data_IF_651941695961
#
_entry.id   IF_651941695961
#
_cell.length_a   1.000
_cell.length_b   1.000
_cell.length_c   1.000
_cell.angle_alpha   90.00
_cell.angle_beta   90.00
_cell.angle_gamma   90.00
#
_symmetry.space_group_name_H-M   'P 1'
#
loop_
_entity.id
_entity.type
_entity.pdbx_description
1 polymer ?
#
# COMPACT_ATOMS: atom_id res chain seq x y z
N UNK A 1 -6.18 12.65 9.57
CA UNK A 1 -5.30 11.81 9.46
C UNK A 1 -4.84 11.64 8.09
N UNK A 2 -3.70 10.51 7.93
CA UNK A 2 -3.20 10.57 7.05
C UNK A 2 -3.30 8.63 6.70
N UNK A 3 -3.20 8.62 5.61
CA UNK A 3 -3.55 7.21 5.00
C UNK A 3 -2.66 6.51 3.83
N UNK A 4 -1.58 5.75 4.01
CA UNK A 4 -1.18 5.04 3.14
C UNK A 4 -2.16 3.76 2.85
N UNK A 5 -1.93 3.53 1.21
CA UNK A 5 -2.73 2.92 0.68
C UNK A 5 -1.65 1.73 -0.10
N UNK A 6 -1.97 0.24 0.56
CA UNK A 6 -1.32 -1.13 0.42
C UNK A 6 -1.19 -1.45 -1.10
N UNK A 7 -0.67 -2.02 -1.50
CA UNK A 7 -0.81 -2.74 -3.05
C UNK A 7 -2.26 -3.96 -2.49
N UNK A 8 -2.40 -4.27 -1.68
CA UNK A 8 -3.52 -5.60 -1.34
C UNK A 8 -4.66 -4.20 -1.86
N UNK A 9 -4.98 -3.19 -1.34
CA UNK A 9 -6.29 -2.35 -1.52
C UNK A 9 -6.16 -2.04 -2.78
N UNK A 10 -5.18 -1.86 -3.77
CA UNK A 10 -5.40 -1.47 -5.19
C UNK A 10 -5.56 -2.76 -5.97
N UNK A 11 -5.27 -3.68 -5.48
CA UNK A 11 -5.62 -5.31 -6.61
C UNK A 11 -7.00 -5.74 -6.19
N UNK A 12 -7.67 -4.94 -4.94
CA UNK A 12 -9.08 -5.53 -4.83
C UNK A 12 -10.09 -4.07 -5.84
N UNK A 13 -9.34 -2.86 -5.49
CA UNK A 13 -10.51 -1.82 -6.18
C UNK A 13 -9.90 -1.98 -7.98
N UNK A 14 -9.26 -2.83 -8.28
CA UNK A 14 -8.84 -3.32 -9.93
C UNK A 14 -9.72 -4.62 -9.83
N UNK A 15 -10.00 -5.29 -9.34
CA UNK A 15 -11.14 -6.53 -9.78
C UNK A 15 -12.19 -6.54 -8.90
N UNK A 16 -12.89 -6.16 -9.48
CA UNK A 16 -14.18 -6.21 -9.11
C UNK A 16 -15.22 -7.66 -8.70
N UNK A 17 -14.59 -8.57 -9.56
CA UNK A 17 -14.86 -10.26 -9.17
C UNK A 17 -14.62 -10.86 -7.89
N UNK A 18 -13.66 -9.83 -7.26
CA UNK A 18 -13.04 -10.43 -5.73
C UNK A 18 -13.79 -10.24 -4.91
N UNK A 19 -14.19 -11.32 -3.65
CA UNK A 19 -14.99 -11.07 -2.66
C UNK A 19 -14.44 -9.99 -1.49
N UNK A 20 -13.18 -9.65 -1.45
CA UNK A 20 -12.92 -7.88 -0.99
C UNK A 20 -12.89 -6.80 -1.95
N UNK A 21 -13.20 -6.44 -3.44
CA UNK A 21 -13.81 -5.84 -4.02
C UNK A 21 -14.89 -4.81 -3.26
N UNK A 22 -16.03 -4.91 -2.62
CA UNK A 22 -16.65 -4.03 -2.15
C UNK A 22 -16.32 -3.99 -0.24
N UNK A 23 -15.47 -4.40 -0.14
CA UNK A 23 -14.86 -3.78 1.50
C UNK A 23 -13.94 -2.73 1.16
N UNK A 24 -12.95 -2.96 0.01
CA UNK A 24 -11.97 -1.73 -0.41
C UNK A 24 -12.34 -0.47 -0.79
N UNK A 25 -13.45 -0.59 -1.71
CA UNK A 25 -14.12 0.21 -2.37
C UNK A 25 -15.02 1.30 -1.11
N UNK A 26 -15.51 0.87 -0.18
CA UNK A 26 -15.91 1.15 0.79
C UNK A 26 -15.04 2.43 1.49
N UNK A 27 -13.78 0.95 2.60
CA UNK A 27 -13.05 1.45 2.49
C UNK A 27 -12.74 3.14 2.52
N UNK A 28 -12.27 2.79 0.99
CA UNK A 28 -11.69 4.01 0.27
C UNK A 28 -12.38 5.12 0.49
N UNK A 29 -13.89 5.02 -0.31
CA UNK A 29 -14.96 5.87 -0.07
C UNK A 29 -15.05 6.89 1.23
N UNK A 30 -15.16 6.21 2.01
CA UNK A 30 -15.25 6.30 3.90
C UNK A 30 -14.16 7.40 4.09
N UNK A 31 -12.85 6.60 4.12
CA UNK A 31 -12.14 7.45 4.33
C UNK A 31 -11.72 8.99 3.65
N UNK A 32 -12.21 8.74 2.28
CA UNK A 32 -12.39 9.83 1.60
C UNK A 32 -13.25 11.00 1.71
N UNK A 33 -14.60 10.32 2.27
CA UNK A 33 -15.85 11.51 2.75
C UNK A 33 -15.38 12.16 4.47
N UNK A 34 -14.59 11.20 5.00
CA UNK A 34 -13.97 12.11 6.35
C UNK A 34 -12.91 13.47 5.78
N UNK A 35 -12.39 13.47 4.59
CA UNK A 35 -11.64 13.98 4.33
C UNK A 35 -10.03 13.94 4.65
N UNK A 36 -9.76 12.52 5.03
CA UNK A 36 -8.71 11.50 5.15
C UNK A 36 -7.50 12.07 4.20
N UNK A 37 -6.02 12.25 4.74
CA UNK A 37 -5.36 12.53 3.56
C UNK A 37 -5.21 10.82 2.70
N UNK A 38 -5.27 10.27 1.29
CA UNK A 38 -4.79 8.81 0.82
C UNK A 38 -3.53 9.27 0.05
N UNK A 39 -2.62 8.23 0.42
CA UNK A 39 -1.26 8.39 0.02
C UNK A 39 -1.22 7.08 -0.89
N UNK A 40 -0.27 7.51 -1.84
CA UNK A 40 0.74 6.00 -2.39
C UNK A 40 1.78 6.16 -2.69
N UNK A 41 2.78 5.46 -2.89
CA UNK A 41 4.26 5.61 -3.40
C UNK A 41 4.34 5.28 -4.55
N UNK A 42 5.83 4.78 -5.26
CA UNK A 42 6.10 4.32 -6.26
C UNK A 42 6.07 2.97 -6.70
N UNK A 43 6.62 2.90 -4.78
CA UNK A 43 6.89 0.81 -4.50
C UNK A 43 5.44 0.42 -4.87
N UNK A 44 4.38 0.50 -4.23
CA UNK A 44 3.08 0.40 -4.34
C UNK A 44 2.62 -0.40 -5.84
N UNK A 45 2.75 1.04 -6.34
CA UNK A 45 2.81 1.41 -8.25
C UNK A 45 3.27 0.33 -9.02
N UNK A 46 4.70 -0.09 -8.79
CA UNK A 46 5.42 -0.92 -8.94
C UNK A 46 4.61 -2.33 -9.28
N UNK A 47 4.42 -2.45 -7.69
CA UNK A 47 3.67 -3.80 -7.16
C UNK A 47 2.55 -4.05 -7.58
N UNK A 48 1.69 -3.49 -8.02
CA UNK A 48 0.51 -3.23 -8.76
C UNK A 48 0.58 -3.55 -9.64
N UNK A 49 1.35 -3.04 -10.39
CA UNK A 49 1.75 -3.43 -12.18
C UNK A 49 2.17 -4.75 -12.15
N UNK A 50 2.71 -5.61 -11.18
CA UNK A 50 3.38 -6.81 -11.00
C UNK A 50 1.85 -7.62 -10.90
N UNK A 51 1.37 -7.35 -10.09
CA UNK A 51 0.07 -8.08 -10.11
C UNK A 51 -1.22 -7.85 -10.95
N UNK A 52 -1.17 -6.84 -11.44
CA UNK A 52 -2.02 -6.21 -12.31
C UNK A 52 -1.85 -7.72 -13.71
N UNK A 53 -0.55 -7.44 -14.53
CA UNK A 53 -0.19 -8.04 -15.71
C UNK A 53 -0.13 -9.26 -15.09
N UNK A 54 0.61 -9.92 -14.48
CA UNK A 54 0.72 -11.46 -13.89
C UNK A 54 -0.57 -12.12 -14.11
N UNK A 55 -0.25 -13.44 -14.73
CA UNK A 55 -1.37 -14.49 -15.30
C UNK A 55 -2.21 -14.69 -13.74
N UNK A 56 -3.78 -14.89 -14.35
CA UNK A 56 -4.62 -15.70 -13.34
C UNK A 56 -4.23 -16.99 -12.39
N UNK A 57 -3.00 -17.65 -13.41
CA UNK A 57 -3.39 -18.41 -12.80
C UNK A 57 -1.99 -19.07 -11.99
N UNK A 58 -1.13 -17.69 -11.49
CA UNK A 58 -0.07 -17.18 -10.95
C UNK A 58 -0.55 -15.93 -9.64
N UNK A 59 -1.79 -16.25 -9.25
CA UNK A 59 -2.25 -14.98 -8.24
C UNK A 59 -2.38 -13.51 -9.11
N UNK A 60 -2.32 -13.41 -10.44
CA UNK A 60 -2.81 -11.98 -10.94
C UNK A 60 -4.17 -11.73 -11.35
N UNK A 61 -3.98 -10.67 -12.00
CA UNK A 61 -5.30 -10.16 -13.10
C UNK A 61 -5.01 -10.50 -13.72
N UNK A 62 -4.38 -11.06 -15.03
CA UNK A 62 -3.94 -11.26 -16.12
C UNK A 62 -4.66 -9.99 -16.92
N UNK A 63 -4.62 -9.11 -16.52
CA UNK A 63 -4.81 -7.56 -17.00
C UNK A 63 -3.77 -7.47 -18.70
N UNK A 64 -4.17 -6.71 -19.78
CA UNK A 64 -3.05 -5.84 -20.80
C UNK A 64 -2.15 -5.27 -19.89
N UNK A 65 -0.77 -4.75 -20.80
CA UNK A 65 -0.04 -3.59 -20.24
C UNK A 65 -0.95 -2.59 -20.47
N UNK A 66 -1.99 -1.88 -21.39
CA UNK A 66 -2.80 -0.70 -21.53
C UNK A 66 -3.90 -0.39 -20.66
N UNK A 67 -4.49 -1.70 -20.26
CA UNK A 67 -5.38 -1.73 -19.16
C UNK A 67 -5.23 -1.41 -17.80
N UNK A 68 -4.00 -2.03 -17.66
CA UNK A 68 -3.13 -2.16 -16.22
C UNK A 68 -3.04 -0.51 -16.37
N UNK A 69 -1.99 0.29 -16.80
CA UNK A 69 -1.60 1.56 -17.15
C UNK A 69 -2.91 2.40 -17.00
N UNK A 70 -4.27 2.56 -17.46
CA UNK A 70 -5.60 2.75 -17.79
C UNK A 70 -6.09 3.30 -15.98
N UNK A 71 -5.89 1.68 -15.22
CA UNK A 71 -6.23 1.68 -13.73
C UNK A 71 -4.79 2.28 -12.80
N UNK A 72 -4.04 2.45 -13.31
CA UNK A 72 -2.53 3.15 -12.27
C UNK A 72 -2.90 4.32 -12.57
N UNK A 73 -3.41 5.12 -13.62
CA UNK A 73 -3.46 6.38 -13.63
C UNK A 73 -4.87 6.96 -13.15
N UNK A 74 -5.98 6.15 -12.99
CA UNK A 74 -6.94 6.37 -12.11
C UNK A 74 -6.90 6.72 -10.44
N UNK A 75 -5.56 5.77 -10.35
CA UNK A 75 -5.07 5.46 -8.45
C UNK A 75 -4.28 6.77 -8.89
N UNK A 76 -3.36 6.99 -9.82
CA UNK A 76 -2.53 8.27 -9.67
C UNK A 76 -3.30 9.43 -9.22
N UNK A 77 -4.88 9.19 -9.76
CA UNK A 77 -5.66 10.80 -9.88
C UNK A 77 -6.42 11.03 -8.60
N UNK A 78 -6.67 9.89 -7.80
CA UNK A 78 -6.96 9.85 -6.78
C UNK A 78 -6.57 9.52 -5.26
N UNK A 79 -5.26 9.29 -5.54
CA UNK A 79 -4.43 8.92 -4.32
C UNK A 79 -2.79 9.97 -4.49
N UNK A 80 -2.72 10.90 -3.35
CA UNK A 80 -1.45 11.45 -3.61
C UNK A 80 -0.10 10.75 -3.45
N UNK A 81 0.46 10.70 -4.78
CA UNK A 81 1.72 10.10 -5.36
C UNK A 81 2.96 11.07 -3.83
N UNK A 82 3.21 10.01 -2.90
CA UNK A 82 4.51 10.40 -2.23
C UNK A 82 5.75 10.14 -2.71
N UNK A 83 6.97 11.09 -3.22
CA UNK A 83 7.82 11.14 -3.95
C UNK A 83 8.89 10.08 -3.17
N UNK A 84 10.03 9.80 -4.17
CA UNK A 84 10.99 9.00 -3.73
C UNK A 84 11.94 10.11 -2.80
N UNK A 85 12.51 10.13 -1.99
CA UNK A 85 13.81 10.78 -1.40
C UNK A 85 14.53 10.43 -0.91
N UNK A 86 15.76 11.12 -0.82
CA UNK A 86 17.39 9.94 0.04
C UNK A 86 17.11 9.35 1.34
N UNK A 87 16.09 10.24 2.03
CA UNK A 87 15.62 9.84 3.50
C UNK A 87 15.12 8.08 3.69
N UNK A 88 14.64 7.83 2.47
CA UNK A 88 14.04 6.40 2.65
C UNK A 88 14.68 5.19 2.95
N UNK A 89 15.92 5.08 2.28
CA UNK A 89 16.81 4.17 2.10
C UNK A 89 17.36 4.30 3.58
N UNK A 90 18.04 5.42 4.13
CA UNK A 90 18.39 5.02 5.78
C UNK A 90 17.19 5.19 6.81
N UNK A 91 15.88 5.27 6.40
CA UNK A 91 14.86 4.85 7.27
C UNK A 91 14.78 3.90 7.47
N UNK A 92 14.80 2.93 6.54
CA UNK A 92 14.19 1.61 5.78
C UNK A 92 15.65 0.62 6.18
N UNK A 93 17.26 1.00 6.51
CA UNK A 93 18.06 0.01 7.05
C UNK A 93 18.15 0.33 8.59
N UNK A 94 17.25 1.42 9.40
CA UNK A 94 17.64 1.50 10.69
C UNK A 94 16.47 0.25 11.02
N UNK A 95 15.25 0.47 10.48
CA UNK A 95 14.33 -0.48 10.67
C UNK A 95 14.73 -2.30 10.57
N UNK A 96 14.92 -2.50 9.53
CA UNK A 96 15.14 -3.67 9.18
C UNK A 96 16.44 -4.34 9.93
N UNK A 97 17.33 -3.13 10.58
CA UNK A 97 18.63 -3.58 10.99
C UNK A 97 18.20 -3.68 12.29
N UNK A 98 17.30 -3.17 13.13
CA UNK A 98 16.97 -3.02 14.39
C UNK A 98 16.24 -4.01 14.59
N UNK A 99 15.23 -4.31 13.48
CA UNK A 99 14.17 -5.25 14.38
C UNK A 99 14.66 -7.20 13.52
N UNK A 100 15.52 -7.05 12.92
CA UNK A 100 16.33 -8.22 12.20
C UNK A 100 15.26 -8.68 11.07
N UNK A 101 14.66 -7.94 10.05
CA UNK A 101 13.41 -7.93 9.62
C UNK A 101 14.53 -8.77 8.07
N UNK A 102 13.67 -10.54 7.42
CA UNK A 102 14.26 -11.60 6.41
C UNK A 102 13.58 -11.82 5.40
N UNK A 103 14.04 -11.90 4.69
CA UNK A 103 13.47 -12.15 2.93
C UNK A 103 12.78 -10.98 2.38
N UNK A 104 11.24 -11.45 2.08
CA UNK A 104 10.68 -10.42 1.49
C UNK A 104 9.91 -9.47 2.14
N UNK A 105 9.57 -9.73 3.81
CA UNK A 105 9.44 -8.87 4.38
C UNK A 105 10.42 -7.30 4.26
N UNK A 106 11.55 -7.29 3.54
CA UNK A 106 11.98 -6.18 3.67
C UNK A 106 11.45 -5.38 2.62
N UNK A 107 10.58 -5.40 1.64
CA UNK A 107 9.88 -4.73 0.79
C UNK A 107 8.64 -4.55 2.09
N UNK A 108 7.77 -5.12 2.76
CA UNK A 108 6.72 -3.89 3.19
C UNK A 108 7.59 -3.48 4.59
N UNK A 109 8.95 -3.73 5.14
CA UNK A 109 9.47 -3.15 5.84
C UNK A 109 9.71 -1.00 5.53
N UNK A 110 9.89 -2.04 3.78
CA UNK A 110 10.02 -0.36 3.24
C UNK A 110 8.82 0.81 3.05
N UNK A 111 7.76 -0.50 2.78
CA UNK A 111 6.84 0.99 3.27
C UNK A 111 6.21 1.51 4.34
N UNK A 112 6.53 0.80 5.42
CA UNK A 112 7.01 1.90 6.34
C UNK A 112 7.96 2.94 6.95
N UNK A 113 8.75 2.88 5.94
CA UNK A 113 10.29 3.39 5.90
C UNK A 113 9.38 4.92 5.13
N UNK A 114 8.77 4.53 4.22
CA UNK A 114 8.35 5.67 3.34
C UNK A 114 6.69 6.20 4.05
N UNK A 115 6.23 5.79 4.91
CA UNK A 115 5.28 6.14 6.17
C UNK A 115 5.98 7.14 7.07
N UNK A 116 7.29 6.73 7.42
CA UNK A 116 7.72 7.61 8.50
C UNK A 116 8.46 8.56 7.84
N UNK A 117 9.31 8.54 6.63
CA UNK A 117 9.75 10.04 6.10
C UNK A 117 8.75 10.93 5.58
N UNK A 118 7.35 10.74 5.31
CA UNK A 118 6.41 11.61 4.77
C UNK A 118 5.39 11.56 6.15
N UNK A 119 5.72 11.33 7.34
CA UNK A 119 4.54 11.48 8.62
C UNK A 119 3.29 11.18 7.83
N UNK A 120 3.24 9.68 7.09
CA UNK A 120 1.92 9.42 7.39
C UNK A 120 1.15 8.23 8.40
N UNK A 121 0.60 8.94 8.47
CA UNK A 121 -0.08 8.27 10.15
C UNK A 121 -0.32 6.62 10.21
N UNK A 122 -1.07 6.40 9.06
CA UNK A 122 -2.07 5.03 8.83
C UNK A 122 -1.58 4.44 7.93
N UNK A 123 -1.60 3.17 7.87
CA UNK A 123 -1.62 2.42 6.71
C UNK A 123 -2.32 1.19 6.54
N UNK A 124 -3.40 1.32 5.44
CA UNK A 124 -4.63 0.58 5.06
C UNK A 124 -4.26 -0.82 4.27
N UNK A 125 -4.69 -1.61 4.76
CA UNK A 125 -4.00 -3.03 4.43
C UNK A 125 -4.80 -4.43 4.87
N UNK A 126 -4.86 -4.98 3.60
CA UNK A 126 -6.04 -6.48 3.91
C UNK A 126 -4.74 -7.39 4.56
N UNK A 127 -3.60 -7.24 4.42
CA UNK A 127 -2.03 -7.72 5.00
C UNK A 127 -1.49 -7.44 6.40
N UNK A 128 -2.25 -6.95 7.51
CA UNK A 128 -2.05 -6.10 8.71
C UNK A 128 -0.99 -7.08 9.49
N UNK A 129 -1.06 -8.73 9.23
CA UNK A 129 -0.01 -9.37 10.11
C UNK A 129 1.66 -9.28 9.39
N UNK A 130 1.31 -8.68 8.04
CA UNK A 130 2.71 -8.75 7.51
C UNK A 130 3.14 -6.81 7.80
N UNK A 131 2.77 -6.37 8.63
CA UNK A 131 3.12 -5.16 9.21
C UNK A 131 3.07 -4.90 10.25
N UNK A 132 2.35 -5.66 11.26
CA UNK A 132 2.70 -5.71 13.17
C UNK A 132 3.67 -5.56 13.53
N UNK A 133 4.51 -6.72 13.01
CA UNK A 133 6.01 -6.52 13.79
C UNK A 133 6.85 -5.72 13.54
N UNK A 134 6.42 -4.53 13.17
CA UNK A 134 7.21 -3.53 12.33
C UNK A 134 6.75 -1.96 12.39
N UNK A 135 5.14 -2.02 12.47
CA UNK A 135 4.36 -0.81 13.10
C UNK A 135 4.71 0.03 14.65
N UNK A 136 5.18 -0.64 14.79
CA UNK A 136 5.10 0.24 15.69
C UNK A 136 6.99 0.58 16.58
N UNK A 137 7.08 0.67 15.60
CA UNK A 137 8.52 1.25 15.72
C UNK A 137 8.73 2.61 15.03
N UNK A 138 9.41 3.49 16.08
CA UNK A 138 9.32 4.77 16.09
C UNK A 138 9.71 5.45 14.41
N UNK A 139 8.84 6.66 13.98
CA UNK A 139 8.02 7.04 14.79
C UNK A 139 6.33 6.47 15.50
N UNK A 140 6.54 5.27 14.55
CA UNK A 140 5.20 4.07 14.66
C UNK A 140 4.11 4.68 13.16
N UNK A 141 3.57 3.78 13.11
CA UNK A 141 2.29 3.65 12.11
C UNK A 141 1.15 2.73 12.64
N UNK A 142 -0.06 3.49 12.24
CA UNK A 142 -1.06 2.73 12.90
C UNK A 142 -1.51 1.57 11.51
N UNK A 143 -1.63 0.07 11.73
CA UNK A 143 -2.15 -0.77 10.50
C UNK A 143 -3.19 -1.16 10.93
N UNK A 144 -4.32 -0.64 9.59
CA UNK A 144 -5.61 -0.67 9.77
C UNK A 144 -6.37 -1.68 8.46
N UNK A 145 -7.34 -2.62 8.82
CA UNK A 145 -7.89 -3.63 8.25
C UNK A 145 -8.84 -3.00 7.77
N UNK A 146 -8.87 -3.16 6.27
CA UNK A 146 -10.55 -2.10 5.78
C UNK A 146 -11.73 -2.68 6.34
N UNK A 147 -12.17 -3.45 6.84
CA UNK A 147 -13.07 -4.30 7.48
C UNK A 147 -13.67 -3.05 8.90
N UNK A 148 -12.55 -2.47 9.27
CA UNK A 148 -12.66 -1.67 10.69
C UNK A 148 -12.81 -0.50 9.80
N UNK A 149 -12.62 0.30 8.95
CA UNK A 149 -13.06 1.91 8.27
C UNK A 149 -14.57 1.86 8.66
#
# INVERSE_FOLDING_TARGET
MSYFIDTSILGRLANASDVQHTVATRAVLELHRRGEGLHVAPQVMIEFRNVATRPVAVNGLGLSTADTETLAATFEARFSLLPETPDIYPAWKALVGTLGVIGKRVHDARLVAVCHVHAVTHLLTFNVGHFTGMAGFRPGVVVVDPTSV
#
